data_IF_960202198707
#
_entry.id   IF_960202198707
#
_cell.length_a   1.000
_cell.length_b   1.000
_cell.length_c   1.000
_cell.angle_alpha   90.00
_cell.angle_beta   90.00
_cell.angle_gamma   90.00
#
_symmetry.space_group_name_H-M   'P 1'
#
loop_
_entity.id
_entity.type
_entity.pdbx_description
1 polymer ?
#
# COMPACT_ATOMS: atom_id res chain seq x y z
N UNK A 1 55.15 25.85 16.16
CA UNK A 1 54.68 24.22 15.53
C UNK A 1 54.81 23.67 17.46
N UNK A 2 53.25 22.44 17.67
CA UNK A 2 53.58 21.95 18.76
C UNK A 2 52.71 20.91 17.99
N UNK A 3 53.20 19.89 18.46
CA UNK A 3 54.16 18.58 19.35
C UNK A 3 53.48 18.22 20.55
N UNK A 4 53.70 17.25 20.63
CA UNK A 4 53.80 15.49 21.69
C UNK A 4 52.31 14.78 21.74
N UNK A 5 52.59 13.73 22.69
CA UNK A 5 51.30 12.09 22.69
C UNK A 5 51.66 12.49 24.15
N UNK A 6 50.30 11.70 24.84
CA UNK A 6 49.66 10.88 26.07
C UNK A 6 48.59 10.02 24.99
N UNK A 7 48.75 8.46 25.52
CA UNK A 7 49.11 8.08 26.61
C UNK A 7 48.17 7.54 27.98
N UNK A 8 47.53 6.29 28.32
CA UNK A 8 46.75 6.11 28.92
C UNK A 8 45.49 7.04 29.84
N UNK A 9 44.61 6.44 30.39
CA UNK A 9 44.72 5.26 31.37
C UNK A 9 43.40 4.37 31.22
N UNK A 10 43.43 2.90 31.35
CA UNK A 10 42.58 1.66 32.52
C UNK A 10 42.30 2.91 33.80
N UNK A 11 40.95 1.84 34.29
CA UNK A 11 40.44 2.30 35.56
C UNK A 11 38.97 1.33 35.52
N UNK A 12 39.20 0.86 36.93
CA UNK A 12 38.09 -0.32 37.15
C UNK A 12 37.39 0.29 38.76
N UNK A 13 36.23 -0.23 38.82
CA UNK A 13 35.92 0.15 40.19
C UNK A 13 34.50 -0.49 39.63
N UNK A 14 34.19 -1.07 41.44
CA UNK A 14 33.25 -1.57 42.08
C UNK A 14 33.69 -1.87 43.05
N UNK A 15 33.09 -2.14 44.33
CA UNK A 15 31.17 -2.20 44.30
C UNK A 15 30.35 -2.26 45.47
N UNK A 16 29.13 -2.56 45.82
CA UNK A 16 28.39 -3.16 47.24
C UNK A 16 27.68 -1.60 47.40
N UNK A 17 26.45 -1.95 48.43
CA UNK A 17 25.60 -3.23 49.02
C UNK A 17 24.49 -2.01 49.95
N UNK A 18 23.38 -3.11 49.93
CA UNK A 18 22.12 -3.19 50.60
C UNK A 18 20.70 -3.77 49.94
N UNK A 19 19.91 -4.54 50.47
CA UNK A 19 19.76 -5.58 51.58
C UNK A 19 18.62 -4.44 52.71
N UNK A 20 17.84 -4.65 52.93
CA UNK A 20 16.71 -5.95 54.12
C UNK A 20 14.90 -5.17 53.71
N UNK A 21 13.91 -6.20 53.57
CA UNK A 21 14.06 -7.80 53.92
C UNK A 21 12.78 -8.61 53.07
N UNK A 22 11.71 -9.20 53.31
CA UNK A 22 11.00 -9.93 54.46
C UNK A 22 10.18 -8.83 55.52
N UNK A 23 8.70 -9.27 55.44
CA UNK A 23 8.33 -10.65 55.92
C UNK A 23 6.69 -10.85 55.31
N UNK A 24 6.44 -12.07 54.95
CA UNK A 24 5.77 -13.41 55.15
C UNK A 24 4.29 -13.21 56.27
N UNK A 25 3.37 -14.01 55.67
CA UNK A 25 2.55 -14.54 55.63
C UNK A 25 1.11 -14.48 57.13
N UNK A 26 -0.18 -14.68 56.92
CA UNK A 26 -0.61 -15.50 57.93
C UNK A 26 -2.21 -15.16 57.03
N UNK A 27 -3.02 -16.25 57.33
CA UNK A 27 -4.57 -16.76 57.18
C UNK A 27 -4.89 -16.83 58.70
N UNK A 28 -5.78 -17.41 59.01
CA UNK A 28 -7.92 -16.93 58.34
C UNK A 28 -8.76 -16.49 59.28
N UNK A 29 -9.77 -16.57 58.43
CA UNK A 29 -10.99 -16.35 59.05
C UNK A 29 -12.69 -16.94 58.23
N UNK A 30 -13.16 -17.75 58.82
CA UNK A 30 -14.09 -18.12 58.04
C UNK A 30 -15.55 -17.10 57.93
N UNK A 31 -16.57 -16.64 57.09
CA UNK A 31 -17.86 -16.43 57.36
C UNK A 31 -18.66 -16.93 56.12
N UNK A 32 -19.67 -17.73 56.08
CA UNK A 32 -20.70 -18.02 55.42
C UNK A 32 -21.61 -17.41 54.17
N UNK A 33 -21.72 -16.13 53.28
CA UNK A 33 -22.87 -16.11 52.79
C UNK A 33 -22.95 -16.58 51.55
N UNK A 34 -24.15 -17.04 51.80
CA UNK A 34 -25.69 -17.42 50.78
C UNK A 34 -24.70 -16.66 48.93
N UNK A 35 -24.76 -18.10 47.99
CA UNK A 35 -24.71 -18.17 46.78
C UNK A 35 -26.04 -17.43 46.10
N UNK A 36 -26.29 -16.57 45.48
CA UNK A 36 -27.07 -15.66 44.81
C UNK A 36 -26.46 -15.93 43.43
N UNK A 37 -27.98 -16.44 42.50
CA UNK A 37 -26.96 -16.75 41.36
C UNK A 37 -27.96 -15.50 40.62
N UNK A 38 -27.23 -14.49 40.80
CA UNK A 38 -26.89 -13.35 40.04
C UNK A 38 -26.79 -14.02 38.19
N UNK A 39 -27.64 -14.45 37.51
CA UNK A 39 -27.52 -14.89 36.08
C UNK A 39 -26.49 -13.67 35.12
N UNK A 40 -25.39 -13.05 35.44
CA UNK A 40 -24.69 -12.33 34.71
C UNK A 40 -24.80 -12.80 33.28
N UNK A 41 -25.63 -12.11 32.52
CA UNK A 41 -24.71 -12.19 30.85
C UNK A 41 -23.84 -12.20 30.50
N UNK A 42 -22.96 -13.05 29.96
CA UNK A 42 -21.98 -12.71 29.66
C UNK A 42 -21.65 -11.44 28.43
N UNK A 43 -20.74 -10.81 29.12
CA UNK A 43 -20.38 -9.26 28.48
C UNK A 43 -20.04 -9.91 26.99
N UNK A 44 -20.48 -8.90 25.89
CA UNK A 44 -20.71 -8.60 24.57
C UNK A 44 -19.00 -8.89 24.48
N UNK A 45 -18.42 -10.37 23.74
CA UNK A 45 -17.09 -10.77 23.74
C UNK A 45 -16.58 -9.86 22.10
N UNK A 46 -15.98 -8.67 23.02
CA UNK A 46 -15.49 -7.83 22.07
C UNK A 46 -14.65 -7.97 21.39
N UNK A 47 -14.61 -8.62 19.81
CA UNK A 47 -14.08 -8.84 18.97
C UNK A 47 -12.70 -8.15 18.46
N UNK A 48 -11.54 -8.25 19.02
CA UNK A 48 -10.71 -7.56 18.41
C UNK A 48 -10.36 -7.64 16.96
N UNK A 49 -10.94 -5.88 16.49
CA UNK A 49 -10.98 -5.67 15.47
C UNK A 49 -9.95 -6.25 14.52
N UNK A 50 -9.67 -7.17 14.24
CA UNK A 50 -8.69 -7.76 12.43
C UNK A 50 -8.47 -6.67 12.57
N UNK A 51 -6.78 -6.29 12.12
CA UNK A 51 -6.98 -5.04 11.64
C UNK A 51 -6.70 -5.56 9.82
N UNK A 52 -7.94 -4.21 9.87
CA UNK A 52 -8.71 -4.58 8.53
C UNK A 52 -7.22 -3.95 7.21
N UNK A 53 -6.85 -5.00 6.11
CA UNK A 53 -6.08 -4.12 5.23
C UNK A 53 -6.77 -3.01 4.63
N UNK A 54 -5.76 -1.95 4.30
CA UNK A 54 -6.45 -0.79 3.34
C UNK A 54 -7.36 0.06 4.34
N UNK A 55 -7.34 0.20 5.30
CA UNK A 55 -8.04 1.62 6.03
C UNK A 55 -7.24 2.53 5.20
N UNK A 56 -7.29 3.00 3.86
CA UNK A 56 -7.58 4.60 3.42
C UNK A 56 -8.26 5.13 4.09
N UNK A 57 -8.02 6.98 3.89
CA UNK A 57 -8.45 7.70 4.00
C UNK A 57 -9.87 7.26 3.97
N UNK A 58 -10.75 7.34 4.45
CA UNK A 58 -12.42 7.31 4.37
C UNK A 58 -12.97 8.44 4.34
N UNK A 59 -13.57 9.08 3.16
CA UNK A 59 -14.40 9.85 3.14
C UNK A 59 -15.58 10.27 4.65
N UNK A 60 -15.68 11.47 4.91
CA UNK A 60 -15.95 11.83 5.80
C UNK A 60 -17.63 11.70 6.48
N UNK A 61 -18.21 11.68 4.98
CA UNK A 61 -19.53 10.77 4.63
C UNK A 61 -19.70 9.66 3.66
N UNK A 62 -20.37 8.52 3.72
CA UNK A 62 -20.56 7.65 2.61
C UNK A 62 -21.15 8.19 1.32
N UNK A 63 -20.32 7.77 0.58
CA UNK A 63 -20.13 8.39 -0.92
C UNK A 63 -20.63 7.09 -1.25
N UNK A 64 -22.13 6.47 -1.72
CA UNK A 64 -22.97 5.85 -2.65
C UNK A 64 -22.46 6.20 -3.90
N UNK A 65 -22.61 4.87 -4.70
CA UNK A 65 -22.49 5.31 -5.91
C UNK A 65 -24.24 6.54 -6.61
N UNK A 66 -24.11 7.09 -7.70
CA UNK A 66 -25.47 6.96 -8.21
C UNK A 66 -26.24 6.29 -9.24
N UNK A 67 -27.64 6.35 -9.37
CA UNK A 67 -28.23 5.58 -10.57
C UNK A 67 -26.72 5.12 -11.54
N UNK A 68 -26.76 4.02 -12.43
CA UNK A 68 -26.19 3.90 -13.48
C UNK A 68 -26.58 4.53 -14.47
N UNK A 69 -27.69 5.48 -14.83
CA UNK A 69 -28.01 6.34 -15.75
C UNK A 69 -27.42 7.50 -15.57
N UNK A 70 -27.36 8.31 -14.61
CA UNK A 70 -26.22 9.29 -14.10
C UNK A 70 -25.21 9.35 -14.18
N UNK A 71 -24.16 7.93 -14.02
CA UNK A 71 -22.90 7.57 -14.60
C UNK A 71 -22.40 7.80 -15.73
N UNK A 72 -21.43 8.82 -16.08
CA UNK A 72 -20.78 8.96 -17.26
C UNK A 72 -19.99 7.84 -18.07
N UNK A 73 -19.23 7.62 -19.26
CA UNK A 73 -18.45 7.32 -19.74
C UNK A 73 -17.17 7.68 -18.98
N UNK A 74 -15.93 6.71 -19.14
CA UNK A 74 -15.00 6.88 -18.19
C UNK A 74 -14.52 8.56 -19.15
N UNK A 75 -14.19 8.81 -20.00
CA UNK A 75 -13.29 9.90 -20.06
C UNK A 75 -13.88 11.32 -20.53
N UNK A 76 -15.59 10.89 -20.42
CA UNK A 76 -16.55 12.08 -19.88
C UNK A 76 -16.33 12.57 -18.77
N UNK A 77 -16.52 11.54 -17.35
CA UNK A 77 -15.94 11.54 -16.09
C UNK A 77 -14.78 12.33 -16.27
N UNK A 78 -13.50 11.99 -16.54
CA UNK A 78 -12.40 12.52 -16.46
C UNK A 78 -12.08 14.15 -16.71
N UNK A 79 -13.19 14.50 -18.12
CA UNK A 79 -13.29 15.76 -18.72
C UNK A 79 -14.44 16.68 -17.49
N UNK A 80 -15.13 15.68 -17.06
CA UNK A 80 -16.35 16.77 -16.11
C UNK A 80 -15.57 16.75 -14.78
N UNK A 81 -14.88 16.13 -14.14
CA UNK A 81 -13.71 16.13 -13.01
C UNK A 81 -13.27 17.30 -13.67
N UNK A 82 -12.39 17.06 -14.22
CA UNK A 82 -10.98 18.15 -14.75
C UNK A 82 -11.69 19.89 -14.56
N UNK A 83 -13.24 20.06 -15.48
CA UNK A 83 -13.79 20.54 -15.27
C UNK A 83 -14.34 21.21 -13.83
N UNK A 84 -15.01 20.69 -13.01
CA UNK A 84 -14.97 21.19 -11.81
C UNK A 84 -13.82 21.52 -11.18
N UNK A 85 -12.87 20.64 -11.12
CA UNK A 85 -11.51 21.12 -10.03
C UNK A 85 -10.88 22.49 -10.58
N UNK A 86 -10.93 22.89 -11.78
CA UNK A 86 -10.27 23.74 -12.40
C UNK A 86 -11.77 25.36 -12.00
N UNK A 87 -12.92 24.64 -12.15
CA UNK A 87 -14.31 25.97 -11.48
C UNK A 87 -14.10 25.57 -10.19
N UNK A 88 -13.56 25.01 -9.09
CA UNK A 88 -13.26 24.81 -7.77
C UNK A 88 -12.36 26.00 -7.29
N UNK A 89 -11.10 26.83 -7.99
CA UNK A 89 -9.64 27.28 -7.50
C UNK A 89 -10.35 28.44 -7.49
N UNK A 90 -10.01 29.17 -6.00
CA UNK A 90 -10.11 30.50 -6.00
C UNK A 90 -10.16 31.74 -6.94
N UNK A 91 -11.14 32.73 -6.95
CA UNK A 91 -11.10 33.50 -8.21
C UNK A 91 -9.55 34.07 -8.11
N UNK A 92 -8.75 34.38 -7.53
CA UNK A 92 -7.86 35.19 -6.72
C UNK A 92 -6.32 34.68 -6.97
N UNK A 93 -6.29 33.20 -7.79
CA UNK A 93 -5.23 32.40 -7.48
C UNK A 93 -5.55 32.27 -9.09
N UNK A 94 -6.91 32.21 -9.80
CA UNK A 94 -6.98 32.31 -11.36
C UNK A 94 -6.43 33.33 -12.22
N UNK A 95 -6.35 34.25 -11.43
CA UNK A 95 -5.83 35.92 -11.90
C UNK A 95 -4.27 36.11 -12.49
N UNK A 96 -3.72 35.40 -12.37
CA UNK A 96 -2.48 35.65 -12.25
C UNK A 96 -1.79 36.31 -14.25
N UNK A 97 -1.16 37.16 -14.41
CA UNK A 97 -0.48 37.79 -15.88
C UNK A 97 0.44 36.07 -16.02
N UNK A 98 0.52 35.42 -15.68
CA UNK A 98 1.59 34.00 -15.76
C UNK A 98 1.16 33.31 -15.75
N UNK A 99 0.95 32.13 -16.74
CA UNK A 99 0.40 30.64 -16.39
C UNK A 99 0.97 30.07 -14.82
N UNK A 100 0.43 29.58 -14.59
CA UNK A 100 0.75 28.63 -12.93
C UNK A 100 1.50 27.13 -13.59
N UNK A 101 2.58 27.06 -13.21
CA UNK A 101 3.23 25.62 -13.67
C UNK A 101 2.47 24.76 -13.09
N UNK A 102 2.00 23.63 -13.50
CA UNK A 102 1.24 22.50 -12.98
C UNK A 102 1.95 21.19 -13.16
N UNK A 103 1.91 20.03 -12.18
CA UNK A 103 2.07 18.82 -12.48
C UNK A 103 0.98 17.80 -12.18
N UNK A 104 1.23 16.79 -12.97
CA UNK A 104 0.37 15.63 -12.70
C UNK A 104 1.41 14.74 -11.75
N UNK A 105 0.89 14.33 -10.77
CA UNK A 105 1.50 13.12 -10.12
C UNK A 105 0.55 12.06 -10.19
N UNK A 106 1.38 11.03 -11.27
CA UNK A 106 0.73 9.67 -11.24
C UNK A 106 -0.03 8.98 -11.03
N UNK A 107 -1.48 9.05 -11.96
CA UNK A 107 -2.78 8.81 -11.50
C UNK A 107 -3.13 7.02 -10.56
N UNK A 108 -3.63 7.40 -9.78
CA UNK A 108 -3.51 5.99 -9.11
C UNK A 108 -4.99 5.50 -8.62
N UNK A 109 -5.58 4.25 -8.90
CA UNK A 109 -6.98 2.90 -8.27
C UNK A 109 -6.94 3.52 -7.01
N UNK A 110 -7.61 3.76 -6.41
CA UNK A 110 -7.80 4.78 -4.89
C UNK A 110 -8.39 3.15 -4.07
N UNK A 111 -8.20 1.58 -4.48
CA UNK A 111 -8.21 0.68 -4.17
C UNK A 111 -7.03 0.06 -3.83
N UNK A 112 -6.46 0.25 -4.62
CA UNK A 112 -5.00 -0.81 -5.02
C UNK A 112 -3.76 -0.21 -4.98
N UNK A 113 -3.87 1.39 -4.89
CA UNK A 113 -2.53 2.47 -4.49
C UNK A 113 -2.01 2.42 -5.26
N UNK A 114 -1.99 2.29 -6.75
CA UNK A 114 -0.94 1.71 -8.01
C UNK A 114 -1.98 2.05 -9.01
N UNK A 115 -1.27 2.59 -10.33
CA UNK A 115 -1.53 2.40 -11.59
C UNK A 115 -2.15 1.41 -12.24
N UNK A 116 -3.14 1.62 -12.96
CA UNK A 116 -3.65 0.95 -14.32
C UNK A 116 -3.92 1.38 -15.69
N UNK A 117 -4.30 0.57 -16.28
CA UNK A 117 -4.77 1.02 -18.09
C UNK A 117 -5.71 2.21 -17.88
N UNK A 118 -7.01 2.11 -16.83
CA UNK A 118 -8.08 3.32 -16.51
C UNK A 118 -6.89 4.61 -15.79
N UNK A 119 -6.19 4.21 -15.52
CA UNK A 119 -5.97 5.75 -14.37
C UNK A 119 -4.86 5.99 -15.70
N UNK A 120 -3.91 5.37 -16.35
CA UNK A 120 -3.07 5.75 -17.43
C UNK A 120 -3.87 6.51 -18.97
N UNK A 121 -4.90 6.40 -18.81
CA UNK A 121 -5.57 6.60 -19.94
C UNK A 121 -6.81 8.13 -19.42
N UNK A 122 -6.81 7.99 -17.91
CA UNK A 122 -7.52 9.46 -17.33
C UNK A 122 -6.15 10.43 -17.00
N UNK A 123 -4.99 10.15 -16.58
CA UNK A 123 -3.88 10.93 -17.17
C UNK A 123 -3.51 11.46 -18.26
N UNK A 124 -3.88 10.89 -19.76
CA UNK A 124 -3.89 11.32 -20.91
C UNK A 124 -4.93 12.10 -21.24
N UNK A 125 -6.26 12.25 -20.81
CA UNK A 125 -7.22 12.38 -20.87
C UNK A 125 -7.38 14.34 -20.04
N UNK A 126 -7.09 14.12 -19.04
CA UNK A 126 -6.70 15.26 -17.67
C UNK A 126 -5.69 16.02 -18.93
N UNK A 127 -4.25 15.68 -18.96
CA UNK A 127 -3.32 16.49 -19.48
C UNK A 127 -3.57 17.14 -20.61
N UNK A 128 -4.50 16.63 -21.72
CA UNK A 128 -4.88 16.61 -23.02
C UNK A 128 -5.86 18.04 -22.80
N UNK A 129 -6.97 17.51 -21.81
CA UNK A 129 -8.13 19.10 -20.98
C UNK A 129 -7.13 19.91 -20.70
N UNK A 130 -6.20 20.22 -19.92
CA UNK A 130 -5.51 20.97 -18.85
C UNK A 130 -5.17 22.01 -20.32
N UNK A 131 -4.14 21.18 -21.51
CA UNK A 131 -3.55 22.08 -22.53
C UNK A 131 -4.53 22.82 -23.76
N UNK A 132 -5.68 21.49 -23.94
CA UNK A 132 -6.49 22.21 -24.50
C UNK A 132 -7.57 23.57 -24.33
N UNK A 133 -7.82 23.21 -22.44
CA UNK A 133 -9.29 23.94 -22.30
C UNK A 133 -8.34 25.05 -20.66
N UNK A 134 -7.20 25.22 -20.40
CA UNK A 134 -6.81 25.60 -19.31
C UNK A 134 -5.40 26.15 -19.30
N UNK A 135 -5.32 27.65 -20.32
CA UNK A 135 -4.24 28.57 -20.52
C UNK A 135 -3.91 29.18 -19.77
N UNK A 136 -4.33 29.44 -18.19
CA UNK A 136 -3.53 29.62 -17.15
C UNK A 136 -2.64 28.94 -16.64
N UNK A 137 -2.38 27.29 -17.01
CA UNK A 137 -1.73 26.91 -16.03
C UNK A 137 -1.20 25.73 -17.33
N UNK A 138 0.14 25.93 -17.26
CA UNK A 138 1.55 25.47 -17.61
C UNK A 138 1.93 23.54 -17.21
N UNK A 139 1.19 22.89 -18.17
CA UNK A 139 1.45 21.59 -17.50
C UNK A 139 2.71 21.16 -18.14
N UNK A 140 3.55 20.79 -16.89
CA UNK A 140 4.86 19.70 -17.10
C UNK A 140 4.85 18.42 -16.74
N UNK A 141 6.09 17.49 -17.10
CA UNK A 141 6.33 16.43 -16.32
C UNK A 141 6.67 16.81 -14.51
N UNK A 142 5.91 15.32 -13.98
CA UNK A 142 6.16 15.76 -12.57
C UNK A 142 7.86 14.81 -12.68
N UNK A 143 8.71 15.78 -12.39
CA UNK A 143 10.52 14.92 -12.19
C UNK A 143 10.77 16.03 -11.25
N UNK A 144 12.63 15.68 -11.02
CA UNK A 144 13.09 16.78 -9.86
C UNK A 144 13.05 17.84 -10.26
N UNK A 145 13.26 18.43 -11.25
CA UNK A 145 13.52 19.73 -11.54
C UNK A 145 12.19 20.38 -11.25
N UNK A 146 10.78 20.05 -12.16
CA UNK A 146 9.96 20.94 -11.89
C UNK A 146 9.44 20.88 -10.33
N UNK A 147 8.98 19.96 -9.72
CA UNK A 147 8.96 19.70 -8.14
C UNK A 147 10.07 20.61 -7.18
N UNK A 148 11.41 21.15 -8.02
CA UNK A 148 12.26 22.17 -7.00
C UNK A 148 11.45 23.43 -7.46
N UNK A 149 10.79 24.08 -8.19
CA UNK A 149 10.32 25.10 -8.28
C UNK A 149 8.67 25.61 -7.20
N UNK A 150 8.80 24.72 -6.41
CA UNK A 150 7.06 24.99 -6.04
C UNK A 150 6.11 24.62 -6.81
N UNK A 151 5.54 23.79 -7.82
CA UNK A 151 4.61 23.90 -8.70
C UNK A 151 2.98 23.96 -7.84
N UNK A 152 2.15 23.69 -8.94
CA UNK A 152 0.87 22.94 -8.41
C UNK A 152 0.95 21.66 -8.48
N UNK A 153 0.39 20.78 -7.84
CA UNK A 153 0.24 19.64 -8.12
C UNK A 153 -0.85 19.08 -8.05
N UNK A 154 -1.25 18.13 -9.02
CA UNK A 154 -2.95 17.72 -9.02
C UNK A 154 -2.55 15.97 -8.92
N UNK A 155 -3.14 15.61 -7.77
CA UNK A 155 -3.15 14.75 -7.21
C UNK A 155 -4.59 13.82 -7.96
N UNK A 156 -4.93 12.81 -8.03
CA UNK A 156 -6.19 11.71 -8.45
C UNK A 156 -6.04 10.72 -8.39
N UNK A 157 -6.96 10.45 -7.71
CA UNK A 157 -7.56 8.21 -8.13
C UNK A 157 -8.84 8.43 -8.70
N UNK A 158 -9.07 6.82 -8.87
CA UNK A 158 -10.69 6.03 -9.50
C UNK A 158 -10.84 5.13 -8.62
N UNK A 159 -11.83 5.01 -8.01
CA UNK A 159 -11.95 4.44 -6.70
C UNK A 159 -13.95 3.75 -7.14
N UNK A 160 -13.75 1.99 -6.97
CA UNK A 160 -15.06 1.43 -7.20
C UNK A 160 -16.05 1.28 -6.15
N UNK A 161 -17.30 1.84 -6.22
CA UNK A 161 -18.24 2.51 -5.32
C UNK A 161 -19.62 1.03 -5.33
N UNK A 162 -19.87 0.35 -4.33
CA UNK A 162 -20.86 -0.54 -4.64
C UNK A 162 -21.90 0.11 -3.14
N UNK A 163 -23.02 -0.58 -3.04
CA UNK A 163 -24.23 -0.52 -2.01
C UNK A 163 -23.68 -0.29 -0.48
N UNK A 164 -22.61 -0.56 -0.23
CA UNK A 164 -21.63 -0.31 0.92
C UNK A 164 -20.85 0.95 0.88
N UNK A 165 -20.84 1.63 -0.33
CA UNK A 165 -20.10 3.28 -0.81
C UNK A 165 -18.69 2.75 -1.44
N UNK A 166 -17.77 3.04 -0.59
CA UNK A 166 -16.21 2.67 -1.05
C UNK A 166 -15.70 1.54 -0.44
N UNK A 167 -16.74 0.88 0.42
CA UNK A 167 -16.03 -0.87 0.90
C UNK A 167 -15.90 -1.55 -0.09
N UNK A 168 -15.03 -2.70 -0.07
CA UNK A 168 -14.41 -3.63 -0.75
C UNK A 168 -15.95 -4.47 -1.43
N UNK A 169 -15.89 -4.62 -2.60
CA UNK A 169 -17.20 -5.38 -3.17
C UNK A 169 -17.36 -5.45 -4.53
N UNK A 170 -17.98 -6.18 -5.24
CA UNK A 170 -18.06 -5.33 -6.41
C UNK A 170 -18.57 -3.93 -6.79
N UNK A 171 -18.13 -3.29 -7.73
CA UNK A 171 -18.60 -1.91 -8.01
C UNK A 171 -19.42 -1.63 -8.91
N UNK A 172 -20.62 -1.07 -8.69
CA UNK A 172 -21.11 -0.75 -9.39
C UNK A 172 -21.39 1.00 -10.32
N UNK A 173 -20.46 1.51 -9.76
CA UNK A 173 -19.85 3.05 -10.17
C UNK A 173 -18.55 3.09 -9.94
N UNK A 174 -17.67 3.93 -10.64
CA UNK A 174 -16.74 4.37 -9.90
C UNK A 174 -16.79 5.51 -9.98
N UNK A 175 -15.61 6.03 -8.71
CA UNK A 175 -15.79 7.52 -8.35
C UNK A 175 -14.21 7.72 -8.89
N UNK A 176 -14.56 8.94 -9.74
CA UNK A 176 -12.94 9.91 -10.08
C UNK A 176 -13.25 11.03 -9.15
N UNK A 177 -11.98 11.56 -8.63
CA UNK A 177 -11.60 12.65 -7.82
C UNK A 177 -10.55 13.05 -7.77
N UNK A 178 -10.25 14.42 -8.13
CA UNK A 178 -8.93 15.13 -8.25
C UNK A 178 -9.20 16.03 -7.54
N UNK A 179 -7.51 16.33 -6.89
CA UNK A 179 -7.10 17.65 -5.80
C UNK A 179 -6.31 18.43 -6.44
N UNK A 180 -5.94 19.66 -6.21
CA UNK A 180 -5.09 20.97 -6.69
C UNK A 180 -4.17 21.13 -5.23
N UNK A 181 -3.06 20.54 -5.34
CA UNK A 181 -1.97 21.13 -4.41
C UNK A 181 -1.36 22.18 -4.37
N UNK A 182 -1.05 23.40 -3.73
CA UNK A 182 0.23 24.02 -3.91
C UNK A 182 1.18 23.85 -3.02
N UNK A 183 2.19 23.54 -3.71
CA UNK A 183 3.66 23.02 -2.54
C UNK A 183 4.15 24.34 -2.41
N UNK A 184 3.86 25.45 -2.66
CA UNK A 184 4.39 27.08 -2.34
C UNK A 184 3.82 27.04 -0.62
N UNK A 185 2.62 26.50 -0.57
CA UNK A 185 1.68 27.37 0.28
C UNK A 185 1.37 25.78 1.34
N UNK A 186 0.94 24.57 1.01
CA UNK A 186 0.79 23.62 1.86
C UNK A 186 -0.62 22.99 1.92
N UNK A 187 -1.27 23.73 1.03
CA UNK A 187 -2.78 23.57 1.17
C UNK A 187 -3.47 23.08 -0.08
N UNK A 188 -4.19 22.57 -0.04
CA UNK A 188 -5.48 22.55 -1.61
C UNK A 188 -6.14 23.58 -2.08
N UNK A 189 -5.81 23.96 -3.14
CA UNK A 189 -6.91 24.92 -3.59
C UNK A 189 -7.46 24.91 -4.64
N UNK A 190 -8.24 23.59 -5.16
CA UNK A 190 -9.27 22.84 -5.87
C UNK A 190 -9.08 21.34 -5.79
N UNK A 191 -10.56 21.29 -5.88
CA UNK A 191 -10.85 19.54 -6.06
C UNK A 191 -11.88 19.64 -6.99
N UNK A 192 -11.94 18.09 -7.86
CA UNK A 192 -12.96 18.10 -8.27
C UNK A 192 -13.54 16.38 -8.59
N UNK A 193 -15.04 15.71 -8.98
CA UNK A 193 -15.06 14.60 -8.78
C UNK A 193 -16.40 14.59 -9.95
N UNK A 194 -16.32 13.15 -10.66
CA UNK A 194 -17.02 12.87 -11.07
C UNK A 194 -17.72 11.35 -10.76
N UNK A 195 -18.66 10.59 -10.97
CA UNK A 195 -18.88 9.46 -11.84
C UNK A 195 -18.67 8.55 -12.87
N UNK A 196 -18.29 7.87 -13.13
CA UNK A 196 -17.57 7.17 -14.21
C UNK A 196 -18.92 6.42 -13.46
N UNK A 197 -18.77 5.32 -15.39
CA UNK A 197 -19.75 3.87 -15.17
C UNK A 197 -18.60 2.70 -14.85
N UNK A 198 -18.86 1.78 -14.69
CA UNK A 198 -18.26 0.73 -14.72
C UNK A 198 -18.02 -0.18 -16.16
N UNK A 199 -18.61 0.23 -17.21
CA UNK A 199 -17.75 0.30 -18.48
C UNK A 199 -16.94 1.01 -18.61
N UNK A 200 -15.54 0.80 -19.44
CA UNK A 200 -14.36 1.40 -19.61
C UNK A 200 -13.44 1.61 -18.79
N UNK A 201 -13.40 1.09 -17.19
CA UNK A 201 -12.85 1.21 -16.57
C UNK A 201 -12.21 -0.34 -16.22
N UNK A 202 -10.65 -0.39 -16.72
CA UNK A 202 -9.96 -1.51 -16.94
C UNK A 202 -8.96 -1.39 -15.93
N UNK A 203 -8.94 -2.17 -14.66
CA UNK A 203 -8.40 -2.37 -13.56
C UNK A 203 -6.84 -3.17 -13.28
N UNK A 204 -6.48 -3.66 -15.11
CA UNK A 204 -5.18 -4.66 -15.28
C UNK A 204 -4.16 -3.24 -14.35
N UNK A 205 -3.17 -3.51 -13.90
CA UNK A 205 -2.32 -3.07 -13.56
C UNK A 205 -1.20 -2.56 -14.60
N UNK A 206 -0.18 -1.24 -14.51
CA UNK A 206 0.73 -1.27 -15.63
C UNK A 206 1.84 -2.17 -14.99
N UNK A 207 2.86 -2.40 -15.71
CA UNK A 207 3.52 -3.29 -16.27
C UNK A 207 4.46 -3.43 -14.57
N UNK A 208 5.06 -2.52 -14.08
CA UNK A 208 5.73 -2.06 -13.22
C UNK A 208 4.64 -2.94 -11.72
N UNK A 209 3.58 -2.51 -11.54
CA UNK A 209 2.47 -2.81 -10.80
C UNK A 209 2.16 -4.22 -10.70
N UNK A 210 2.57 -4.86 -11.55
CA UNK A 210 2.19 -6.23 -12.44
C UNK A 210 2.92 -7.19 -12.13
N UNK A 211 3.83 -6.83 -11.73
CA UNK A 211 5.26 -7.60 -11.91
C UNK A 211 6.03 -7.37 -10.28
N UNK A 212 5.55 -6.15 -9.93
CA UNK A 212 5.44 -6.03 -8.03
C UNK A 212 5.67 -7.59 -7.24
N UNK A 213 6.46 -8.16 -6.53
CA UNK A 213 6.81 -9.31 -5.77
C UNK A 213 5.53 -9.19 -4.67
N UNK A 214 5.52 -7.69 -4.40
CA UNK A 214 4.86 -7.61 -3.29
C UNK A 214 4.24 -5.98 -3.50
N UNK A 215 2.79 -6.45 -2.44
CA UNK A 215 1.42 -5.14 -2.94
C UNK A 215 1.40 -4.46 -1.43
N UNK A 216 1.49 -3.21 -1.12
CA UNK A 216 0.85 -2.84 0.20
C UNK A 216 0.64 -1.00 -0.16
N UNK A 217 -0.55 -0.34 0.31
CA UNK A 217 -0.85 0.43 0.59
C UNK A 217 0.09 1.42 1.58
N UNK A 218 1.49 1.76 0.72
CA UNK A 218 2.57 2.30 1.56
C UNK A 218 2.19 4.06 2.02
N UNK A 219 2.40 4.14 3.35
CA UNK A 219 2.35 5.36 3.95
C UNK A 219 2.84 6.73 3.01
N UNK A 220 3.10 6.85 1.67
CA UNK A 220 3.38 8.00 0.80
C UNK A 220 2.18 7.67 0.10
N UNK A 221 1.69 6.59 -0.60
CA UNK A 221 0.46 6.75 -0.87
C UNK A 221 -0.69 6.78 -0.16
N UNK A 222 -0.89 6.60 0.98
CA UNK A 222 -1.31 7.29 2.19
C UNK A 222 -1.62 8.75 2.50
N UNK A 223 -0.55 9.11 1.95
CA UNK A 223 -0.69 10.98 2.15
C UNK A 223 -0.83 11.28 0.61
N UNK A 224 -0.58 10.49 -0.75
CA UNK A 224 -1.50 11.00 -1.71
C UNK A 224 -2.94 10.82 -1.85
N UNK A 225 -3.21 9.89 -1.10
CA UNK A 225 -5.08 9.70 -0.94
C UNK A 225 -5.60 10.24 -0.16
N UNK A 226 -4.51 10.76 1.26
CA UNK A 226 -5.33 12.03 2.32
C UNK A 226 -5.42 13.18 1.33
N UNK A 227 -4.22 13.48 0.72
CA UNK A 227 -4.43 14.76 -0.18
C UNK A 227 -5.45 14.76 -1.12
N UNK A 228 -5.99 14.09 -1.94
CA UNK A 228 -7.19 13.63 -2.62
C UNK A 228 -8.18 13.97 -1.97
N UNK A 229 -8.78 13.43 -0.40
CA UNK A 229 -9.66 13.87 0.18
C UNK A 229 -9.81 15.25 0.97
N UNK A 230 -9.06 15.97 1.03
CA UNK A 230 -8.60 17.08 1.65
C UNK A 230 -9.42 17.87 0.61
N UNK A 231 -10.07 19.15 1.41
CA UNK A 231 -11.31 20.00 0.63
C UNK A 231 -10.11 21.65 0.23
N UNK A 232 -10.75 22.10 -0.06
CA UNK A 232 -9.78 23.96 -0.54
C UNK A 232 -9.75 24.28 0.59
N UNK A 233 -8.46 24.80 0.99
CA UNK A 233 -8.25 25.50 2.41
C UNK A 233 -7.59 24.71 2.94
N UNK A 234 -8.03 23.02 2.95
CA UNK A 234 -7.44 21.94 4.09
C UNK A 234 -6.39 22.10 3.69
N UNK A 235 -4.83 21.35 4.29
CA UNK A 235 -3.77 21.05 4.29
C UNK A 235 -3.40 20.07 3.60
N UNK A 236 -2.43 20.07 2.67
CA UNK A 236 -2.04 18.52 2.09
C UNK A 236 -1.19 17.89 3.08
N UNK A 237 -1.50 16.18 3.18
CA UNK A 237 -1.26 15.82 3.81
C UNK A 237 0.60 15.62 4.11
N UNK A 238 1.19 16.08 5.47
CA UNK A 238 2.76 16.01 5.97
C UNK A 238 3.40 15.54 5.59
N UNK A 239 3.43 13.68 5.20
CA UNK A 239 4.05 13.09 4.48
C UNK A 239 3.86 12.60 2.99
N UNK A 240 2.53 13.56 2.44
CA UNK A 240 3.08 13.60 0.87
C UNK A 240 3.62 14.60 0.53
N UNK A 241 4.04 16.13 1.06
CA UNK A 241 4.58 17.02 1.29
C UNK A 241 6.28 17.13 1.51
N UNK A 242 6.48 16.29 2.54
CA UNK A 242 8.03 15.96 2.79
C UNK A 242 8.15 14.95 1.94
N UNK A 243 7.10 13.72 1.60
CA UNK A 243 7.57 12.92 0.24
C UNK A 243 7.47 12.89 -1.13
N UNK A 244 7.62 14.26 -1.44
CA UNK A 244 7.31 14.94 -2.86
C UNK A 244 8.17 14.28 -3.88
N UNK A 245 9.72 14.90 -3.38
CA UNK A 245 11.03 14.47 -3.74
C UNK A 245 11.21 13.07 -4.34
N UNK A 246 10.64 12.34 -2.96
CA UNK A 246 10.48 10.62 -3.56
C UNK A 246 9.78 10.26 -4.52
N UNK A 247 7.98 10.70 -4.16
CA UNK A 247 7.33 10.53 -5.36
C UNK A 247 7.42 10.96 -6.68
N UNK A 248 8.57 11.91 -6.71
CA UNK A 248 8.69 12.41 -8.58
C UNK A 248 9.96 11.09 -8.60
N UNK A 249 11.05 10.82 -8.04
CA UNK A 249 11.91 9.42 -8.36
C UNK A 249 11.36 8.42 -8.49
N UNK A 250 10.24 8.15 -7.97
CA UNK A 250 9.72 6.77 -7.75
C UNK A 250 8.37 7.35 -8.70
N UNK A 251 8.33 7.95 -9.69
CA UNK A 251 7.24 8.13 -10.85
C UNK A 251 8.31 8.27 -11.90
N UNK A 252 9.58 8.78 -11.85
CA UNK A 252 10.44 8.21 -12.92
C UNK A 252 10.78 7.32 -13.01
N UNK A 253 11.00 6.73 -12.05
CA UNK A 253 11.62 5.07 -12.13
C UNK A 253 10.55 3.86 -12.55
N UNK A 254 8.98 4.31 -11.91
CA UNK A 254 8.53 3.48 -12.89
C UNK A 254 8.34 3.86 -14.22
N UNK A 255 8.15 5.09 -14.24
CA UNK A 255 7.79 5.13 -16.20
C UNK A 255 9.42 4.73 -17.18
N UNK A 256 10.39 4.47 -15.82
CA UNK A 256 11.79 4.13 -16.78
C UNK A 256 11.59 2.65 -16.56
N UNK A 257 10.82 2.02 -15.59
CA UNK A 257 10.94 0.55 -15.90
C UNK A 257 9.94 0.35 -16.98
N UNK A 258 8.56 0.79 -16.84
CA UNK A 258 7.24 0.61 -18.03
C UNK A 258 7.86 0.34 -19.04
N UNK A 259 8.95 1.75 -19.11
CA UNK A 259 9.88 2.11 -20.66
C UNK A 259 10.61 0.61 -20.97
N UNK A 260 10.94 -0.26 -19.95
CA UNK A 260 12.34 -0.80 -20.35
C UNK A 260 13.68 -0.27 -20.21
N UNK A 261 13.88 0.58 -20.00
CA UNK A 261 15.11 1.48 -19.48
C UNK A 261 15.12 0.95 -17.96
N UNK A 262 15.94 -0.11 -17.70
CA UNK A 262 15.82 -0.79 -16.28
C UNK A 262 17.16 -0.32 -15.25
N UNK A 263 18.14 0.12 -16.35
CA UNK A 263 19.45 0.68 -15.60
C UNK A 263 18.93 1.99 -15.53
N UNK A 264 18.14 3.00 -16.15
CA UNK A 264 17.83 4.55 -15.60
C UNK A 264 16.89 4.27 -15.03
N UNK A 265 15.79 2.90 -14.47
CA UNK A 265 14.68 2.43 -13.49
C UNK A 265 15.47 2.35 -12.69
N UNK A 266 16.57 1.71 -11.50
CA UNK A 266 17.25 0.84 -10.83
C UNK A 266 17.86 2.43 -10.47
N UNK A 267 18.57 2.93 -11.17
CA UNK A 267 19.66 4.55 -10.73
C UNK A 267 18.51 5.27 -9.80
N UNK A 268 17.25 5.72 -10.59
CA UNK A 268 16.34 6.51 -10.54
C UNK A 268 15.30 6.11 -8.71
N UNK A 269 15.53 4.46 -8.44
CA UNK A 269 14.84 4.33 -7.27
C UNK A 269 15.87 4.33 -6.58
N UNK A 270 17.54 3.79 -6.47
CA UNK A 270 18.12 4.12 -6.47
C UNK A 270 18.40 5.73 -5.03
N UNK A 271 18.17 6.64 -5.99
CA UNK A 271 18.00 7.81 -5.69
C UNK A 271 16.69 7.93 -4.58
N UNK A 272 15.47 7.66 -4.98
CA UNK A 272 14.68 7.72 -3.97
C UNK A 272 14.99 6.84 -2.96
N UNK A 273 15.45 5.69 -2.67
CA UNK A 273 15.80 4.82 -1.79
C UNK A 273 16.86 6.00 -0.81
N UNK A 274 17.56 6.89 -1.37
CA UNK A 274 18.76 7.81 -0.51
C UNK A 274 17.60 9.21 -0.04
N UNK A 275 16.48 9.46 -0.75
CA UNK A 275 15.50 10.57 0.30
C UNK A 275 15.28 10.08 1.70
N UNK A 276 14.79 11.09 2.71
CA UNK A 276 14.45 10.89 4.24
C UNK A 276 12.68 10.26 4.21
N UNK A 277 12.10 10.42 3.04
CA UNK A 277 10.40 9.79 2.57
C UNK A 277 10.96 8.11 1.53
N UNK A 278 12.46 7.88 1.46
CA UNK A 278 12.35 7.04 0.35
C UNK A 278 12.46 5.54 0.70
N UNK A 279 12.46 5.14 2.32
CA UNK A 279 11.74 3.71 2.35
C UNK A 279 10.37 3.57 2.03
N UNK A 280 9.83 3.18 1.18
CA UNK A 280 8.97 2.62 0.45
C UNK A 280 9.10 1.69 -0.07
N UNK A 281 7.22 0.99 0.13
CA UNK A 281 7.51 -0.63 -0.63
C UNK A 281 7.88 -0.29 -2.88
N UNK A 282 7.27 0.44 -2.96
CA UNK A 282 7.03 1.00 -4.48
C UNK A 282 8.67 1.71 -4.74
N UNK A 283 9.78 1.50 -3.87
CA UNK A 283 11.29 1.93 -4.13
C UNK A 283 12.34 0.75 -3.73
N UNK A 284 11.39 -0.69 -2.61
CA UNK A 284 11.73 -1.66 -2.82
C UNK A 284 11.49 -2.68 -3.49
N UNK A 285 10.05 -2.50 -4.32
CA UNK A 285 9.69 -3.04 -5.33
C UNK A 285 10.48 -2.83 -6.87
N UNK A 286 10.72 -1.85 -6.90
CA UNK A 286 11.76 -1.09 -7.90
C UNK A 286 12.79 -1.25 -7.81
N UNK A 287 13.80 -1.79 -7.08
CA UNK A 287 15.04 -1.69 -6.89
C UNK A 287 15.11 -3.37 -6.87
N UNK A 288 14.07 -4.41 -6.51
CA UNK A 288 14.09 -5.68 -7.17
C UNK A 288 13.82 -6.19 -8.52
N UNK A 289 12.61 -5.52 -9.09
CA UNK A 289 12.59 -5.47 -10.58
C UNK A 289 13.84 -4.96 -11.46
N UNK A 290 14.16 -4.15 -11.57
CA UNK A 290 15.21 -3.62 -12.26
C UNK A 290 16.44 -4.25 -11.86
N UNK A 291 16.68 -4.87 -10.99
CA UNK A 291 17.77 -5.67 -10.96
C UNK A 291 17.60 -6.96 -11.19
N UNK A 292 16.81 -7.80 -11.32
CA UNK A 292 16.07 -9.25 -11.86
C UNK A 292 15.83 -8.38 -13.39
N UNK A 293 15.82 -8.03 -13.69
CA UNK A 293 15.54 -7.35 -15.18
C UNK A 293 16.96 -7.59 -16.24
N UNK A 294 18.09 -6.98 -14.97
CA UNK A 294 19.33 -6.51 -15.74
C UNK A 294 19.90 -8.49 -15.58
N UNK A 295 19.40 -9.18 -14.92
CA UNK A 295 19.82 -10.27 -14.90
C UNK A 295 21.21 -10.39 -13.85
N UNK A 296 21.13 -9.28 -12.70
CA UNK A 296 21.67 -9.26 -11.44
C UNK A 296 21.11 -9.99 -10.06
N UNK A 297 21.27 -11.03 -10.04
CA UNK A 297 20.30 -12.24 -9.21
C UNK A 297 20.60 -11.81 -7.76
N UNK A 298 22.28 -11.86 -7.62
CA UNK A 298 22.86 -11.10 -6.00
C UNK A 298 22.37 -10.03 -5.71
N UNK A 299 22.22 -8.56 -6.52
CA UNK A 299 21.38 -7.51 -5.99
C UNK A 299 19.88 -7.72 -5.96
N UNK A 300 19.61 -8.70 -6.91
CA UNK A 300 17.69 -8.60 -6.91
C UNK A 300 17.74 -9.65 -5.47
N UNK A 301 18.18 -10.48 -5.34
CA UNK A 301 18.26 -11.26 -3.49
C UNK A 301 18.34 -10.33 -2.72
N UNK A 302 19.12 -9.34 -2.73
CA UNK A 302 19.51 -8.18 -1.84
C UNK A 302 18.68 -7.56 -1.63
N UNK A 303 17.95 -7.11 -2.99
CA UNK A 303 16.91 -6.08 -3.03
C UNK A 303 15.79 -6.43 -2.21
N UNK A 304 15.47 -8.14 -2.85
CA UNK A 304 14.24 -8.63 -2.10
C UNK A 304 14.24 -8.69 -0.58
N UNK A 305 15.48 -8.97 -0.06
CA UNK A 305 15.64 -9.26 1.02
C UNK A 305 15.79 -8.07 2.19
N UNK A 306 15.97 -6.63 1.68
CA UNK A 306 15.23 -5.39 2.39
C UNK A 306 14.17 -5.47 2.08
N UNK A 307 13.18 -5.94 0.71
CA UNK A 307 11.73 -5.87 0.93
C UNK A 307 11.26 -6.59 1.96
N UNK A 308 11.75 -7.93 2.05
CA UNK A 308 11.18 -9.14 3.52
C UNK A 308 11.46 -7.65 4.68
N UNK A 309 12.08 -7.48 4.96
CA UNK A 309 12.76 -6.79 5.92
C UNK A 309 11.96 -5.27 6.19
N UNK A 310 11.64 -4.94 5.43
CA UNK A 310 10.65 -3.78 5.18
C UNK A 310 9.31 -4.02 5.70
N UNK A 311 8.17 -5.55 4.95
CA UNK A 311 7.55 -5.90 5.77
C UNK A 311 7.56 -6.69 6.96
N UNK A 312 8.33 -7.24 7.31
CA UNK A 312 8.90 -7.41 8.94
C UNK A 312 8.27 -6.53 9.82
N UNK A 313 8.98 -5.82 9.36
CA UNK A 313 8.71 -4.31 10.31
C UNK A 313 7.61 -3.06 10.58
N UNK A 314 7.24 -3.32 9.31
CA UNK A 314 5.67 -2.51 9.00
C UNK A 314 4.44 -3.26 9.22
N UNK A 315 4.86 -4.55 9.91
CA UNK A 315 3.44 -5.11 10.08
C UNK A 315 2.75 -6.02 8.77
N UNK A 316 3.40 -5.54 7.47
CA UNK A 316 2.80 -6.00 6.29
C UNK A 316 3.51 -6.51 5.12
N UNK A 317 3.29 -7.73 4.97
CA UNK A 317 4.22 -8.83 3.99
C UNK A 317 3.21 -9.04 2.66
N UNK A 318 2.52 -8.77 2.06
CA UNK A 318 1.72 -9.30 0.97
C UNK A 318 2.15 -10.07 -0.58
N UNK A 319 2.51 -11.06 -0.38
CA UNK A 319 3.41 -11.06 -1.51
C UNK A 319 2.39 -11.61 -2.43
N UNK A 320 2.88 -11.05 -3.71
CA UNK A 320 1.88 -12.05 -5.42
C UNK A 320 2.48 -12.89 -5.34
N UNK A 321 1.93 -14.09 -5.01
CA UNK A 321 2.07 -15.45 -5.34
C UNK A 321 0.84 -16.11 -6.10
N UNK A 322 0.43 -16.17 -7.13
CA UNK A 322 -0.19 -15.96 -8.07
C UNK A 322 -0.84 -17.67 -8.55
N UNK A 323 -1.58 -18.31 -7.97
CA UNK A 323 -2.38 -19.08 -8.39
C UNK A 323 -3.03 -19.73 -9.49
N UNK A 324 -3.58 -20.69 -10.04
CA UNK A 324 -4.09 -21.31 -11.28
C UNK A 324 -5.95 -21.06 -10.33
N UNK A 325 -6.70 -20.35 -11.33
CA UNK A 325 -8.00 -20.45 -10.92
C UNK A 325 -8.67 -21.42 -10.61
N UNK A 326 -9.57 -22.13 -9.30
CA UNK A 326 -10.24 -23.10 -8.38
C UNK A 326 -8.76 -23.88 -7.95
N UNK A 327 -7.66 -23.74 -7.80
CA UNK A 327 -6.78 -24.48 -7.36
C UNK A 327 -5.39 -23.94 -7.01
N UNK A 328 -4.68 -24.92 -6.10
CA UNK A 328 -3.58 -24.69 -4.93
C UNK A 328 -2.05 -24.89 -6.03
N UNK A 329 -2.13 -25.03 -7.37
CA UNK A 329 -0.96 -24.78 -8.05
C UNK A 329 -0.93 -23.64 -8.42
N UNK A 330 0.30 -23.38 -8.63
CA UNK A 330 0.96 -21.59 -9.14
C UNK A 330 0.75 -21.26 -10.60
N UNK A 331 0.63 -20.59 -10.89
CA UNK A 331 0.54 -20.08 -12.75
C UNK A 331 1.72 -20.63 -13.25
N UNK A 332 1.25 -21.98 -14.33
CA UNK A 332 2.61 -22.46 -15.28
C UNK A 332 3.61 -21.82 -16.06
N UNK A 333 3.64 -19.94 -15.34
CA UNK A 333 4.76 -19.51 -16.26
C UNK A 333 6.15 -19.16 -15.37
N UNK A 334 7.30 -19.91 -15.72
CA UNK A 334 8.42 -19.44 -15.30
C UNK A 334 8.84 -18.29 -14.74
N UNK A 335 8.07 -17.03 -15.97
CA UNK A 335 9.13 -15.82 -15.68
C UNK A 335 7.96 -15.40 -14.21
N UNK A 336 6.38 -15.73 -13.61
CA UNK A 336 5.72 -15.19 -12.69
C UNK A 336 6.78 -15.85 -11.93
N UNK A 337 6.47 -17.42 -11.48
CA UNK A 337 6.86 -18.55 -10.92
C UNK A 337 8.61 -18.49 -10.81
N UNK A 338 9.58 -18.37 -11.46
CA UNK A 338 10.88 -18.55 -11.22
C UNK A 338 11.51 -18.04 -10.18
N UNK A 339 10.96 -17.06 -9.74
CA UNK A 339 11.69 -15.81 -8.41
C UNK A 339 10.75 -16.90 -6.68
N UNK A 340 10.14 -17.42 -7.08
CA UNK A 340 9.08 -17.60 -5.81
C UNK A 340 10.10 -19.06 -4.86
N UNK A 341 10.94 -19.56 -5.26
CA UNK A 341 11.95 -20.11 -4.64
C UNK A 341 13.05 -19.12 -3.23
N UNK A 342 13.34 -18.29 -4.32
CA UNK A 342 14.34 -17.28 -3.68
C UNK A 342 13.54 -16.59 -2.74
N UNK A 343 12.23 -16.05 -3.23
CA UNK A 343 11.15 -15.55 -2.38
C UNK A 343 10.77 -16.05 -1.20
N UNK A 344 10.63 -16.72 -0.72
CA UNK A 344 10.49 -17.90 0.27
C UNK A 344 11.59 -18.32 1.11
N UNK A 345 12.68 -18.54 0.44
CA UNK A 345 14.12 -18.95 1.23
C UNK A 345 14.15 -17.42 1.33
N UNK A 346 14.30 -16.44 1.76
CA UNK A 346 14.73 -15.26 1.58
C UNK A 346 13.24 -15.06 3.42
N UNK A 347 11.86 -14.99 2.69
CA UNK A 347 11.19 -15.36 3.88
C UNK A 347 11.75 -15.56 4.94
N UNK A 348 12.40 -17.05 4.93
CA UNK A 348 12.57 -18.15 5.93
C UNK A 348 14.21 -17.51 7.00
N UNK A 349 14.83 -16.79 5.93
CA UNK A 349 15.91 -16.53 6.68
C UNK A 349 16.22 -14.93 7.08
N UNK A 350 14.53 -14.00 6.51
CA UNK A 350 14.70 -12.93 7.41
C UNK A 350 13.64 -13.16 8.90
N UNK A 351 12.68 -13.80 8.69
CA UNK A 351 11.01 -14.07 9.88
C UNK A 351 12.26 -14.39 11.05
N UNK A 352 12.89 -15.30 11.01
CA UNK A 352 13.57 -16.10 12.11
C UNK A 352 14.46 -15.07 12.86
N UNK A 353 15.58 -14.23 12.74
CA UNK A 353 16.27 -12.85 13.34
C UNK A 353 15.23 -11.99 13.87
N UNK A 354 13.98 -11.89 12.77
CA UNK A 354 13.41 -10.74 13.05
C UNK A 354 12.14 -10.50 14.37
N UNK A 355 12.56 -11.79 15.54
CA UNK A 355 11.63 -12.10 16.41
C UNK A 355 10.06 -12.24 16.00
N UNK A 356 9.41 -11.77 14.81
CA UNK A 356 8.41 -12.08 14.81
C UNK A 356 7.86 -13.18 14.10
N UNK A 357 6.62 -13.47 14.44
CA UNK A 357 5.99 -15.19 13.70
C UNK A 357 5.14 -14.52 12.29
N UNK A 358 4.28 -15.59 11.56
CA UNK A 358 3.61 -15.11 10.65
C UNK A 358 2.30 -15.94 10.43
N UNK A 359 1.20 -15.11 10.09
CA UNK A 359 0.01 -15.23 10.06
C UNK A 359 -0.07 -15.44 8.24
N UNK A 360 0.20 -16.64 7.69
CA UNK A 360 -0.50 -16.44 6.35
C UNK A 360 -2.29 -16.54 5.83
N UNK A 361 -2.36 -16.09 5.16
CA UNK A 361 -3.77 -15.61 5.28
C UNK A 361 -3.94 -15.25 3.63
N UNK A 362 -4.75 -16.72 3.01
CA UNK A 362 -5.04 -16.95 1.76
C UNK A 362 -6.15 -16.09 1.44
N UNK A 363 -6.30 -15.59 -0.01
CA UNK A 363 -7.56 -14.72 -0.49
C UNK A 363 -7.88 -15.66 -2.07
N UNK A 364 -9.25 -15.11 -2.35
CA UNK A 364 -9.91 -15.10 -3.27
C UNK A 364 -10.95 -14.24 -3.93
N UNK A 365 -10.88 -14.35 -5.39
CA UNK A 365 -11.75 -13.73 -6.50
C UNK A 365 -13.11 -14.29 -5.56
N UNK A 366 -14.04 -12.83 -5.41
CA UNK A 366 -15.95 -13.72 -5.17
C UNK A 366 -16.10 -14.36 -6.08
N UNK A 367 -16.15 -15.32 -7.30
CA UNK A 367 -16.60 -16.23 -8.31
C UNK A 367 -16.64 -17.22 -7.09
N UNK A 368 -18.00 -17.42 -7.28
CA UNK A 368 -18.30 -18.88 -6.97
C UNK A 368 -18.95 -18.86 -4.92
N UNK A 369 -19.04 -20.06 -4.84
CA UNK A 369 -19.51 -20.28 -3.14
C UNK A 369 -18.37 -20.01 -2.29
N UNK A 370 -19.06 -18.96 -1.13
CA UNK A 370 -18.34 -18.52 0.08
C UNK A 370 -17.32 -19.45 0.42
N UNK A 371 -18.17 -20.86 0.66
CA UNK A 371 -17.65 -21.71 1.44
C UNK A 371 -16.48 -22.48 1.01
N UNK A 372 -16.62 -22.71 -0.16
CA UNK A 372 -15.33 -23.04 -1.54
C UNK A 372 -14.27 -22.21 -1.30
N UNK A 373 -14.48 -20.91 -1.10
CA UNK A 373 -13.22 -19.68 -1.60
C UNK A 373 -12.96 -19.68 -0.42
N UNK A 374 -13.54 -19.95 0.98
CA UNK A 374 -12.70 -20.28 2.13
C UNK A 374 -11.56 -21.35 2.34
N UNK A 375 -12.32 -22.46 2.25
CA UNK A 375 -11.40 -23.56 1.46
C UNK A 375 -10.53 -23.92 0.51
N UNK A 376 -10.78 -23.27 -0.38
CA UNK A 376 -9.43 -22.77 -1.18
C UNK A 376 -8.31 -21.81 -0.87
N UNK A 377 -8.77 -20.89 -0.40
CA UNK A 377 -7.94 -19.52 0.57
C UNK A 377 -7.21 -20.72 1.56
N UNK A 378 -6.85 -21.00 2.35
CA UNK A 378 -6.60 -21.84 3.63
C UNK A 378 -5.80 -22.94 3.04
N UNK A 379 -6.27 -23.43 1.56
CA UNK A 379 -5.58 -24.65 1.03
C UNK A 379 -4.19 -23.81 -0.19
N UNK A 380 -4.72 -22.42 -0.25
CA UNK A 380 -3.53 -22.09 -1.00
C UNK A 380 -2.59 -21.28 0.24
N UNK A 381 -2.77 -20.79 1.30
CA UNK A 381 -2.33 -20.56 2.90
C UNK A 381 -1.23 -21.51 2.93
N UNK A 382 -1.75 -23.23 3.32
CA UNK A 382 -1.23 -24.39 3.40
C UNK A 382 0.33 -24.75 2.41
N UNK A 383 -0.14 -24.33 1.10
CA UNK A 383 0.76 -24.97 0.26
C UNK A 383 1.88 -24.18 -0.07
N UNK A 384 1.63 -22.89 0.75
CA UNK A 384 2.73 -21.79 0.76
C UNK A 384 3.42 -22.46 2.06
N UNK A 385 2.72 -22.32 3.57
CA UNK A 385 3.53 -22.95 4.15
C UNK A 385 4.20 -23.72 4.26
N UNK A 386 3.95 -25.40 3.43
CA UNK A 386 4.57 -26.18 2.92
C UNK A 386 5.96 -26.15 2.05
N UNK A 387 5.69 -25.11 1.51
CA UNK A 387 7.08 -24.31 0.44
C UNK A 387 7.95 -23.59 1.60
N UNK A 388 7.34 -23.33 2.45
CA UNK A 388 8.54 -22.42 3.46
C UNK A 388 8.85 -23.63 4.63
N UNK A 389 8.48 -24.25 4.61
CA UNK A 389 8.75 -25.43 5.80
C UNK A 389 9.79 -25.99 5.11
N UNK A 390 10.08 -26.46 3.50
CA UNK A 390 11.35 -26.97 2.98
C UNK A 390 12.18 -25.89 2.69
N UNK A 391 12.21 -24.95 3.71
CA UNK A 391 13.29 -23.83 3.15
C UNK A 391 14.14 -23.67 4.97
N UNK A 392 13.18 -23.56 5.91
CA UNK A 392 13.88 -23.99 7.63
C UNK A 392 12.52 -24.50 8.35
N UNK A 393 13.11 -25.50 8.96
CA UNK A 393 11.74 -25.97 10.03
C UNK A 393 11.68 -25.09 10.97
N UNK A 394 12.70 -24.58 11.45
CA UNK A 394 12.58 -23.51 12.69
C UNK A 394 11.58 -21.99 12.74
N UNK A 395 11.42 -21.88 11.07
CA UNK A 395 9.93 -21.13 10.40
C UNK A 395 8.84 -21.62 10.69
N UNK A 396 8.61 -22.48 10.20
CA UNK A 396 7.60 -23.24 10.00
C UNK A 396 6.63 -23.27 11.51
N UNK A 397 7.81 -23.88 12.42
CA UNK A 397 6.73 -24.13 13.50
C UNK A 397 6.47 -22.72 14.10
N UNK A 398 6.84 -21.29 13.65
CA UNK A 398 6.80 -19.82 13.96
C UNK A 398 5.72 -19.23 12.64
N UNK A 399 4.57 -20.04 12.07
CA UNK A 399 3.78 -19.83 10.94
C UNK A 399 2.42 -20.61 11.30
N UNK A 400 1.31 -19.75 10.65
CA UNK A 400 -0.03 -20.31 11.33
C UNK A 400 -0.53 -19.78 9.61
N UNK A 401 -1.83 -20.15 9.07
CA UNK A 401 -2.36 -20.33 8.20
C UNK A 401 -3.78 -19.56 8.41
N UNK A 402 -4.12 -18.95 7.60
CA UNK A 402 -6.14 -18.75 7.62
C UNK A 402 -6.21 -18.87 6.11
N UNK A 403 -7.57 -18.96 5.81
CA UNK A 403 -8.04 -18.58 4.51
C UNK A 403 -9.34 -18.17 5.58
N UNK A 404 -9.48 -16.65 4.41
CA UNK A 404 -10.83 -15.64 4.33
C UNK A 404 -11.61 -15.67 2.72
N UNK A 405 -11.33 -16.34 2.37
CA UNK A 405 -12.50 -16.56 0.84
C UNK A 405 -11.86 -15.23 -0.11
N UNK A 406 -12.87 -14.26 0.20
CA UNK A 406 -13.28 -13.25 -1.03
C UNK A 406 -14.15 -12.21 0.24
N UNK A 407 -13.84 -12.29 1.49
CA UNK A 407 -14.51 -11.83 2.59
C UNK A 407 -12.89 -10.33 2.47
N UNK A 408 -11.73 -10.11 2.15
CA UNK A 408 -10.59 -9.36 1.81
C UNK A 408 -10.79 -8.97 0.56
N UNK A 409 -11.49 -8.88 -0.35
CA UNK A 409 -11.19 -8.88 -1.45
C UNK A 409 -10.64 -7.19 -1.48
N UNK A 410 -10.33 -7.16 -2.58
CA UNK A 410 -9.49 -5.71 -2.74
C UNK A 410 -10.24 -5.05 -4.41
N UNK A 411 -9.76 -5.56 -5.06
CA UNK A 411 -10.42 -5.30 -6.31
C UNK A 411 -12.18 -5.53 -6.65
N UNK A 412 -12.45 -6.73 -6.45
CA UNK A 412 -13.99 -7.51 -6.20
C UNK A 412 -14.59 -7.37 -7.18
N UNK A 413 -14.09 -7.66 -8.60
CA UNK A 413 -14.64 -7.73 -9.82
C UNK A 413 -15.28 -9.07 -9.89
N UNK A 414 -14.11 -10.07 -9.79
CA UNK A 414 -14.72 -11.58 -9.73
C UNK A 414 -14.32 -12.02 -11.72
N UNK A 415 -13.59 -11.17 -12.41
CA UNK A 415 -13.16 -11.22 -13.53
C UNK A 415 -12.58 -12.85 -13.75
N UNK A 416 -11.86 -13.05 -12.96
CA UNK A 416 -10.45 -14.00 -12.84
C UNK A 416 -9.24 -13.56 -13.82
N UNK A 417 -8.87 -12.74 -13.72
CA UNK A 417 -7.97 -12.03 -14.94
C UNK A 417 -7.06 -11.25 -14.27
N UNK A 418 -5.71 -10.35 -14.96
CA UNK A 418 -4.95 -9.67 -14.69
C UNK A 418 -5.55 -8.44 -14.05
N UNK A 419 -6.74 -8.21 -14.05
CA UNK A 419 -7.47 -7.38 -13.67
C UNK A 419 -7.74 -7.31 -11.71
N UNK A 420 -7.87 -8.13 -11.48
CA UNK A 420 -8.44 -8.69 -10.16
C UNK A 420 -7.68 -9.66 -9.32
N UNK A 421 -5.84 -9.86 -9.94
CA UNK A 421 -5.24 -10.53 -9.69
C UNK A 421 -4.75 -10.38 -8.50
N UNK A 422 -4.79 -9.09 -7.84
CA UNK A 422 -4.85 -9.16 -6.24
C UNK A 422 -5.55 -9.53 -5.05
N UNK A 423 -6.77 -9.91 -5.18
CA UNK A 423 -7.90 -10.70 -4.74
C UNK A 423 -7.40 -11.93 -4.44
N UNK A 424 -6.58 -12.86 -5.23
CA UNK A 424 -6.12 -14.14 -5.33
C UNK A 424 -4.63 -14.57 -5.04
N UNK A 425 -3.94 -13.81 -3.86
CA UNK A 425 -2.99 -13.74 -3.39
C UNK A 425 -2.65 -14.37 -2.02
N UNK A 426 -1.21 -14.75 -1.62
CA UNK A 426 -1.37 -15.24 0.04
C UNK A 426 -0.07 -14.20 0.68
N UNK A 427 -1.23 -13.50 1.59
CA UNK A 427 -0.19 -12.37 2.39
C UNK A 427 0.30 -12.87 3.78
N UNK A 428 1.52 -12.15 4.13
CA UNK A 428 2.07 -12.77 4.82
C UNK A 428 2.43 -11.66 6.33
N UNK A 429 1.32 -12.13 6.95
CA UNK A 429 1.16 -11.15 8.22
C UNK A 429 1.92 -10.95 9.99
N UNK A 430 3.30 -10.47 9.61
CA UNK A 430 4.26 -10.20 11.12
C UNK A 430 3.16 -10.20 12.33
N UNK A 431 3.45 -10.96 13.07
CA UNK A 431 2.26 -11.20 14.41
C UNK A 431 3.49 -11.45 15.84
N UNK A 432 3.14 -10.92 16.99
CA UNK A 432 3.63 -11.50 17.78
C UNK A 432 3.70 -13.02 18.16
N UNK A 433 4.93 -13.78 18.19
CA UNK A 433 5.29 -14.98 18.35
C UNK A 433 3.97 -15.27 19.66
N UNK A 434 2.98 -16.06 19.47
CA UNK A 434 2.14 -16.84 20.69
C UNK A 434 3.09 -17.82 21.38
N UNK A 435 2.90 -17.80 22.67
CA UNK A 435 3.65 -18.10 23.88
C UNK A 435 3.26 -19.95 23.82
N UNK A 436 3.75 -20.85 23.33
CA UNK A 436 3.06 -22.02 23.64
C UNK A 436 3.18 -22.02 25.34
N UNK A 437 1.33 -22.74 26.03
CA UNK A 437 1.12 -22.91 27.32
C UNK A 437 1.00 -24.43 27.57
#
# INVERSE_FOLDING_TARGET
MRSYRSTMSSGVSRPAVLLTGLLLAALPGCSNLTREEASQTPAPVQQAAVPTLVSLPVPPAPTLPPPPSEALPLEAAVERAAADLFASVPPEMRSGSTPQMVVIDPLVDGAVGGQTAATRTMEQRLASFIQASQPNYDLRPMNTETISQSPLVLVGSVRGAGPEGLAPGVPQAYRIWFSLADLRTGVVVGHGMAWARTDGVDSEPTTFFKESPAWVVDDGIKGYLQTCLSKVGEPVAPSYLDGILAAALIADGIQAYDAGRYEAALDLFRAAERTPAGNQLRVHNGLYLANWRLGRDGDAEGAFSRLVDFGLRHDRLALMMLFRPASTAYWPDPQITGSYDMWLRQVARRTGPSGRCLELVGHTSPTGPMALNEQLSLARADKVWQDLARQSVEVSDRITTRGVGSSEAIVGTGRDDYSDMLDRRVEFRPMDCQTQA
#
